data_IF_862882130639
#
_entry.id   IF_862882130639
#
_cell.length_a   1.000
_cell.length_b   1.000
_cell.length_c   1.000
_cell.angle_alpha   90.00
_cell.angle_beta   90.00
_cell.angle_gamma   90.00
#
_symmetry.space_group_name_H-M   'P 1'
#
loop_
_entity.id
_entity.type
_entity.pdbx_description
1 polymer ?
#
# COMPACT_ATOMS: atom_id res chain seq x y z
N UNK A 1 -3.12 -6.01 11.57
CA UNK A 1 -3.02 -5.72 12.55
C UNK A 1 -3.74 -4.54 12.65
N UNK A 2 -4.34 -3.98 14.09
CA UNK A 2 -5.21 -2.67 14.44
C UNK A 2 -4.80 -2.28 15.79
N UNK A 3 -3.71 -1.30 15.74
CA UNK A 3 -3.26 -1.33 17.29
C UNK A 3 -4.40 -0.06 18.02
N UNK A 4 -4.05 0.21 19.32
CA UNK A 4 -4.76 0.67 20.27
C UNK A 4 -5.85 2.25 19.85
N UNK A 5 -4.99 2.84 19.03
CA UNK A 5 -5.74 3.69 18.23
C UNK A 5 -6.28 3.69 17.08
N UNK A 6 -6.75 2.58 16.77
CA UNK A 6 -7.74 2.25 15.32
C UNK A 6 -7.15 2.45 14.13
N UNK A 7 -5.44 2.46 14.04
CA UNK A 7 -4.75 2.87 13.03
C UNK A 7 -4.12 1.16 12.26
N UNK A 8 -4.83 0.85 11.04
CA UNK A 8 -4.84 -0.27 10.27
C UNK A 8 -3.67 0.00 9.83
N UNK A 9 -2.59 -0.39 10.41
CA UNK A 9 -1.34 -0.70 9.94
C UNK A 9 -0.78 -1.27 8.19
N UNK A 10 -1.30 -2.58 8.24
CA UNK A 10 -1.25 -3.05 6.75
C UNK A 10 -2.03 -1.77 5.67
N UNK A 11 -3.01 -1.06 5.98
CA UNK A 11 -3.39 -0.41 4.76
C UNK A 11 -2.48 1.16 4.98
N UNK A 12 -1.94 1.25 5.83
CA UNK A 12 -0.79 2.48 6.19
C UNK A 12 0.59 2.27 4.99
N UNK A 13 0.87 0.95 5.54
CA UNK A 13 1.85 0.16 4.50
C UNK A 13 1.28 0.57 2.92
N UNK A 14 0.31 -0.29 3.11
CA UNK A 14 -0.21 0.20 1.34
C UNK A 14 -0.22 1.86 0.54
N UNK A 15 -0.95 2.45 1.29
CA UNK A 15 -1.24 3.90 0.91
C UNK A 15 -0.13 4.41 0.84
N UNK A 16 1.54 4.25 1.19
CA UNK A 16 2.58 4.63 1.48
C UNK A 16 3.63 4.06 0.67
N UNK A 17 3.37 3.17 -0.10
CA UNK A 17 3.99 2.41 -0.92
C UNK A 17 5.00 1.78 -0.49
N UNK A 18 4.96 1.24 0.79
CA UNK A 18 6.16 0.50 1.40
C UNK A 18 5.63 -1.00 1.54
N UNK A 19 4.64 -1.35 0.84
CA UNK A 19 3.86 -3.14 0.36
C UNK A 19 3.56 -2.92 -0.46
N UNK A 20 3.45 -4.05 -1.25
CA UNK A 20 2.31 -4.18 -2.24
C UNK A 20 1.52 -5.60 -1.44
N UNK A 21 0.22 -5.28 -2.62
CA UNK A 21 -1.08 -6.36 -2.38
C UNK A 21 -0.82 -7.45 -2.93
N UNK A 22 -0.99 -8.72 -2.11
CA UNK A 22 -1.06 -10.17 -2.69
C UNK A 22 -2.45 -10.50 -2.18
N UNK A 23 -3.42 -11.11 -3.64
CA UNK A 23 -4.51 -11.25 -2.83
C UNK A 23 -4.66 -12.99 -3.05
N UNK A 24 -4.73 -13.80 -1.80
CA UNK A 24 -4.43 -15.05 -1.89
C UNK A 24 -5.83 -15.62 -1.02
N UNK A 25 -6.49 -16.69 -1.73
CA UNK A 25 -7.63 -16.96 -0.85
C UNK A 25 -7.70 -17.51 0.57
N UNK A 26 -8.47 -17.31 1.49
CA UNK A 26 -9.79 -17.16 1.75
C UNK A 26 -9.76 -15.29 2.28
N UNK A 27 -8.63 -15.07 2.62
CA UNK A 27 -8.25 -13.26 3.08
C UNK A 27 -8.45 -12.37 2.40
N UNK A 28 -9.62 -12.29 1.04
CA UNK A 28 -10.16 -11.60 0.40
C UNK A 28 -10.80 -10.23 0.57
N UNK A 29 -11.27 -10.19 1.94
CA UNK A 29 -12.62 -9.61 2.49
C UNK A 29 -11.92 -7.63 2.48
N UNK A 30 -10.77 -7.37 2.09
CA UNK A 30 -9.75 -6.10 2.24
C UNK A 30 -9.37 -5.98 0.92
N UNK A 31 -9.42 -6.93 0.22
CA UNK A 31 -8.63 -7.01 -1.13
C UNK A 31 -9.19 -5.65 -1.91
N UNK A 32 -10.11 -5.12 -2.21
CA UNK A 32 -10.91 -3.84 -2.84
C UNK A 32 -9.91 -2.61 -2.04
N UNK A 33 -10.15 -2.61 -0.73
CA UNK A 33 -9.77 -1.36 0.04
C UNK A 33 -8.12 -1.15 -0.64
N UNK A 34 -7.28 -2.68 -0.21
CA UNK A 34 -5.60 -2.34 -0.18
C UNK A 34 -5.13 -2.13 -2.08
N UNK A 35 -6.12 -2.50 -2.81
CA UNK A 35 -5.77 -2.07 -4.22
C UNK A 35 -6.30 -1.06 -4.89
N UNK A 36 -7.23 -0.40 -4.35
CA UNK A 36 -7.24 1.20 -3.87
C UNK A 36 -6.17 1.84 -3.17
N UNK A 37 -5.84 1.93 -2.47
CA UNK A 37 -4.09 2.63 -1.86
C UNK A 37 -3.10 2.37 -2.69
N UNK A 38 -3.24 0.85 -3.26
CA UNK A 38 -1.87 0.78 -4.05
C UNK A 38 -1.83 1.32 -5.30
N UNK A 39 -3.21 1.57 -6.07
CA UNK A 39 -3.10 2.45 -7.23
C UNK A 39 -2.92 3.95 -6.67
N UNK A 40 -3.51 4.46 -5.62
CA UNK A 40 -3.13 6.14 -5.16
C UNK A 40 -1.59 5.83 -5.09
N UNK A 41 -1.00 4.86 -4.17
CA UNK A 41 0.35 5.31 -4.12
C UNK A 41 1.21 5.43 -5.25
N UNK A 42 0.96 4.24 -6.25
CA UNK A 42 1.97 4.52 -7.97
C UNK A 42 1.59 5.71 -8.31
N UNK A 43 0.10 6.31 -8.61
CA UNK A 43 -0.56 7.58 -9.18
C UNK A 43 1.02 9.01 -8.47
N UNK A 44 1.17 8.43 -7.35
CA UNK A 44 1.65 9.50 -6.42
C UNK A 44 2.89 9.46 -6.31
N UNK A 45 3.52 7.90 -7.15
CA UNK A 45 4.97 7.48 -6.79
C UNK A 45 5.27 7.96 -5.13
N UNK A 46 4.55 7.29 -4.58
CA UNK A 46 5.30 7.21 -3.24
C UNK A 46 5.78 5.79 -3.14
N UNK A 47 6.70 5.95 -2.00
CA UNK A 47 7.44 4.68 -1.46
C UNK A 47 8.72 3.62 -2.64
N UNK A 48 8.23 2.70 -2.51
CA UNK A 48 8.63 1.82 -3.59
C UNK A 48 8.55 2.03 -5.02
N UNK A 49 7.45 3.26 -5.57
CA UNK A 49 7.13 3.77 -6.71
C UNK A 49 7.44 4.87 -7.35
N UNK A 50 8.47 5.29 -6.44
CA UNK A 50 9.22 6.74 -6.48
C UNK A 50 10.35 6.41 -8.20
N UNK A 51 10.41 6.89 -8.68
CA UNK A 51 11.23 6.89 -9.92
C UNK A 51 12.88 7.67 -9.10
N UNK A 52 13.76 6.90 -9.44
CA UNK A 52 15.03 7.50 -8.94
C UNK A 52 16.06 8.09 -10.10
N UNK A 53 15.40 9.40 -10.44
CA UNK A 53 16.37 10.00 -11.79
C UNK A 53 18.10 9.72 -11.11
N UNK A 54 18.62 9.21 -11.71
CA UNK A 54 20.48 9.39 -11.47
C UNK A 54 20.39 10.65 -12.12
N UNK A 55 21.06 11.47 -11.07
CA UNK A 55 21.76 12.59 -11.26
C UNK A 55 23.35 12.33 -12.42
N UNK A 56 23.39 12.74 -13.39
CA UNK A 56 23.98 12.26 -14.53
C UNK A 56 25.47 13.28 -13.94
#
# INVERSE_FOLDING_TARGET
MKLEDGVFVNAELVKNGYAMIMTVPPNVIQAELFLELQIESRENQRGLWKEFKKSL
#
